data_IF_437285802662
#
_entry.id   IF_437285802662
#
_cell.length_a   1.000
_cell.length_b   1.000
_cell.length_c   1.000
_cell.angle_alpha   90.00
_cell.angle_beta   90.00
_cell.angle_gamma   90.00
#
_symmetry.space_group_name_H-M   'P 1'
#
loop_
_entity.id
_entity.type
_entity.pdbx_description
1 polymer ?
#
# COMPACT_ATOMS: atom_id res chain seq x y z
N UNK A 1 18.66 15.15 18.22
CA UNK A 1 20.27 14.87 17.82
C UNK A 1 19.91 13.07 17.48
N UNK A 2 20.50 13.00 15.72
CA UNK A 2 20.47 11.63 15.55
C UNK A 2 21.20 10.90 15.92
N UNK A 3 21.22 9.41 16.77
CA UNK A 3 22.39 9.31 16.98
C UNK A 3 23.33 8.47 15.66
N UNK A 4 24.76 8.64 15.86
CA UNK A 4 25.62 7.95 14.66
C UNK A 4 25.44 6.40 14.78
N UNK A 5 24.94 5.81 13.51
CA UNK A 5 24.61 4.63 12.78
C UNK A 5 25.68 3.68 13.32
N UNK A 6 24.86 2.66 14.20
CA UNK A 6 25.57 1.37 14.09
C UNK A 6 26.62 0.81 13.74
N UNK A 7 27.55 -0.01 13.82
CA UNK A 7 28.52 -0.93 12.93
C UNK A 7 27.46 -1.84 12.43
N UNK A 8 26.48 -2.61 13.39
CA UNK A 8 25.24 -3.23 12.80
C UNK A 8 24.42 -2.49 11.98
N UNK A 9 24.07 -1.32 11.85
CA UNK A 9 23.04 -0.46 10.95
C UNK A 9 24.01 -0.66 9.75
N UNK A 10 25.61 -0.15 9.70
CA UNK A 10 25.95 -0.07 8.49
C UNK A 10 26.40 -1.18 7.65
N UNK A 11 26.11 -2.67 8.71
CA UNK A 11 26.66 -3.88 7.72
C UNK A 11 25.27 -4.36 7.36
N UNK A 12 24.07 -3.94 8.08
CA UNK A 12 22.64 -4.10 7.41
C UNK A 12 21.82 -3.39 6.49
N UNK A 13 22.76 -2.05 6.45
CA UNK A 13 22.08 -1.36 5.24
C UNK A 13 23.09 -1.88 3.70
N UNK A 14 24.74 -2.22 4.09
CA UNK A 14 25.00 -2.69 2.88
C UNK A 14 24.58 -4.18 2.24
N UNK A 15 23.94 -4.98 3.36
CA UNK A 15 23.05 -6.32 2.88
C UNK A 15 21.77 -5.75 1.95
N UNK A 16 21.11 -4.83 2.62
CA UNK A 16 19.99 -4.69 2.34
C UNK A 16 19.98 -4.04 1.05
N UNK A 17 20.92 -2.96 0.63
CA UNK A 17 21.41 -2.08 -0.63
C UNK A 17 21.77 -3.19 -1.50
N UNK A 18 22.59 -4.01 -1.31
CA UNK A 18 22.80 -5.31 -2.26
C UNK A 18 21.69 -6.32 -2.77
N UNK A 19 21.05 -6.46 -1.72
CA UNK A 19 19.66 -7.18 -1.81
C UNK A 19 19.13 -6.68 -2.79
N UNK A 20 18.65 -5.31 -2.42
CA UNK A 20 17.88 -4.00 -2.97
C UNK A 20 18.25 -3.68 -4.65
N UNK A 21 19.87 -3.96 -4.90
CA UNK A 21 20.17 -3.99 -6.46
C UNK A 21 19.44 -5.47 -7.26
N UNK A 22 20.15 -6.17 -6.71
CA UNK A 22 19.98 -7.82 -6.91
C UNK A 22 18.23 -7.57 -7.52
N UNK A 23 17.73 -7.40 -6.82
CA UNK A 23 15.57 -7.77 -7.22
C UNK A 23 15.44 -6.79 -8.21
N UNK A 24 16.26 -5.21 -7.86
CA UNK A 24 15.80 -4.33 -9.28
C UNK A 24 16.25 -4.98 -10.42
N UNK A 25 17.15 -5.00 -10.32
CA UNK A 25 18.17 -6.04 -11.52
C UNK A 25 17.10 -7.21 -12.42
N UNK A 26 16.66 -7.64 -11.79
CA UNK A 26 15.82 -8.81 -12.06
C UNK A 26 14.24 -8.12 -12.44
N UNK A 27 13.91 -7.19 -11.78
CA UNK A 27 12.82 -6.72 -12.64
C UNK A 27 12.86 -5.97 -13.96
N UNK A 28 14.22 -5.45 -14.25
CA UNK A 28 14.91 -4.66 -14.84
C UNK A 28 15.45 -5.46 -16.50
N UNK A 29 15.52 -6.79 -15.87
CA UNK A 29 15.45 -7.94 -17.07
C UNK A 29 14.54 -8.42 -17.35
N UNK A 30 13.41 -8.46 -16.33
CA UNK A 30 12.27 -9.38 -17.20
C UNK A 30 11.41 -8.02 -17.95
N UNK A 31 11.92 -6.54 -18.18
CA UNK A 31 11.30 -5.60 -18.94
C UNK A 31 11.71 -5.38 -20.58
N UNK A 32 13.25 -6.33 -20.03
CA UNK A 32 13.89 -6.33 -21.45
C UNK A 32 13.71 -7.53 -22.36
N UNK A 33 12.53 -8.38 -21.97
CA UNK A 33 12.10 -9.17 -22.72
C UNK A 33 10.61 -9.18 -22.49
N UNK A 34 10.00 -8.29 -22.34
CA UNK A 34 8.55 -8.16 -22.04
C UNK A 34 7.70 -8.84 -22.74
N UNK A 35 7.90 -9.49 -24.27
CA UNK A 35 6.90 -9.86 -25.27
C UNK A 35 6.65 -11.58 -24.74
N UNK A 36 8.36 -12.20 -24.34
CA UNK A 36 8.24 -13.41 -23.87
C UNK A 36 7.96 -13.73 -22.85
N UNK A 37 7.89 -12.47 -21.28
CA UNK A 37 7.51 -12.72 -20.18
C UNK A 37 5.76 -12.92 -20.53
N UNK A 38 5.42 -12.20 -21.23
CA UNK A 38 4.02 -12.07 -20.96
C UNK A 38 3.06 -13.19 -21.83
N UNK A 39 3.92 -13.25 -22.70
CA UNK A 39 3.35 -14.96 -23.13
C UNK A 39 3.45 -16.09 -22.16
N UNK A 40 4.07 -15.73 -21.04
CA UNK A 40 4.43 -16.80 -20.19
C UNK A 40 3.74 -16.61 -19.27
N UNK A 41 3.16 -15.51 -18.70
CA UNK A 41 2.11 -15.09 -17.78
C UNK A 41 0.55 -15.12 -18.42
N UNK A 42 1.08 -15.26 -19.91
CA UNK A 42 -0.83 -15.77 -20.54
C UNK A 42 -1.21 -17.05 -19.98
N UNK A 43 0.08 -17.60 -20.42
CA UNK A 43 0.15 -19.20 -20.75
C UNK A 43 0.15 -19.62 -19.33
N UNK A 44 0.92 -19.18 -17.93
CA UNK A 44 0.29 -19.86 -17.02
C UNK A 44 -1.08 -19.31 -16.26
N UNK A 45 -1.89 -18.04 -16.61
CA UNK A 45 -2.99 -17.89 -16.55
C UNK A 45 -3.97 -18.93 -17.00
N UNK A 46 -4.06 -19.27 -18.29
CA UNK A 46 -4.97 -20.35 -18.87
C UNK A 46 -4.43 -21.86 -18.01
N UNK A 47 -3.16 -22.18 -18.20
CA UNK A 47 -2.95 -23.65 -17.66
C UNK A 47 -3.35 -23.45 -16.41
N UNK A 48 -3.33 -22.85 -15.43
CA UNK A 48 -3.80 -22.59 -13.85
C UNK A 48 -5.72 -22.71 -13.58
N UNK A 49 -6.24 -22.26 -14.46
CA UNK A 49 -7.88 -21.80 -14.85
C UNK A 49 -8.44 -22.35 -15.84
N UNK A 50 -7.64 -23.37 -16.81
CA UNK A 50 -8.20 -24.12 -17.74
C UNK A 50 -9.32 -25.25 -17.21
N UNK A 51 -9.60 -25.53 -15.83
CA UNK A 51 -10.58 -26.49 -15.18
C UNK A 51 -11.45 -26.00 -14.61
N UNK A 52 -11.42 -24.74 -14.32
CA UNK A 52 -13.05 -23.74 -14.11
C UNK A 52 -13.73 -23.80 -14.76
N UNK A 53 -15.02 -23.31 -14.50
CA UNK A 53 -16.30 -23.15 -15.17
C UNK A 53 -16.36 -22.26 -15.88
N UNK A 54 -15.60 -21.01 -15.71
CA UNK A 54 -14.95 -19.64 -16.56
C UNK A 54 -14.10 -20.27 -18.07
N UNK A 55 -13.31 -21.28 -17.45
CA UNK A 55 -11.88 -21.44 -18.02
C UNK A 55 -12.90 -23.06 -19.17
N UNK A 56 -13.54 -23.31 -19.02
CA UNK A 56 -14.52 -23.96 -19.98
C UNK A 56 -15.51 -23.30 -21.09
N UNK A 57 -16.17 -22.64 -20.32
CA UNK A 57 -16.99 -21.55 -20.99
C UNK A 57 -16.26 -21.07 -22.15
N UNK A 58 -14.92 -20.36 -22.05
CA UNK A 58 -13.83 -19.87 -22.77
C UNK A 58 -13.10 -20.55 -23.78
N UNK A 59 -13.37 -21.97 -23.35
CA UNK A 59 -12.07 -22.61 -24.14
C UNK A 59 -10.90 -22.78 -23.88
N UNK A 60 -10.57 -22.75 -23.01
CA UNK A 60 -9.05 -22.34 -22.22
C UNK A 60 -7.91 -23.54 -22.37
N UNK A 61 -8.66 -24.65 -22.65
CA UNK A 61 -8.30 -26.07 -23.34
C UNK A 61 -7.62 -26.02 -24.70
N UNK A 62 -8.23 -25.26 -25.81
CA UNK A 62 -7.80 -24.74 -26.93
C UNK A 62 -7.20 -23.68 -27.62
N UNK A 63 -6.59 -23.05 -26.00
CA UNK A 63 -6.00 -21.74 -26.13
C UNK A 63 -4.40 -21.77 -25.97
N UNK A 64 -3.65 -22.28 -27.28
CA UNK A 64 -2.17 -22.08 -27.13
C UNK A 64 -1.21 -21.32 -27.94
N UNK A 65 -1.94 -20.12 -27.98
CA UNK A 65 -1.26 -18.77 -28.23
C UNK A 65 -2.28 -17.44 -28.24
N UNK A 66 -1.31 -16.08 -28.20
CA UNK A 66 -2.25 -15.00 -28.33
C UNK A 66 -3.70 -15.42 -29.26
N UNK A 67 -3.24 -15.51 -30.18
CA UNK A 67 -4.31 -15.19 -31.34
C UNK A 67 -5.60 -16.13 -31.00
N UNK A 68 -5.22 -17.28 -30.28
CA UNK A 68 -6.23 -17.99 -29.85
C UNK A 68 -7.07 -17.96 -28.82
N UNK A 69 -6.04 -16.79 -27.88
CA UNK A 69 -6.89 -16.50 -26.44
C UNK A 69 -7.75 -15.18 -27.22
N UNK A 70 -7.23 -14.35 -28.57
CA UNK A 70 -8.31 -13.44 -28.74
C UNK A 70 -9.03 -13.74 -29.11
N UNK A 71 -9.48 -14.83 -29.91
CA UNK A 71 -10.80 -15.95 -30.37
C UNK A 71 -11.66 -15.92 -29.54
N UNK A 72 -11.34 -16.73 -28.45
CA UNK A 72 -12.04 -17.57 -28.08
C UNK A 72 -12.24 -16.70 -26.21
N UNK A 73 -11.36 -15.46 -26.04
CA UNK A 73 -12.32 -14.86 -24.72
C UNK A 73 -12.03 -13.59 -25.84
N UNK A 74 -13.31 -12.54 -25.85
CA UNK A 74 -13.53 -11.50 -26.09
C UNK A 74 -13.30 -10.26 -25.13
N UNK A 75 -13.29 -9.02 -25.66
CA UNK A 75 -13.24 -8.13 -24.09
C UNK A 75 -14.42 -7.79 -23.20
N UNK A 76 -14.28 -8.52 -22.04
CA UNK A 76 -15.16 -8.93 -20.99
C UNK A 76 -15.58 -7.30 -20.27
N UNK A 77 -16.47 -6.89 -19.43
CA UNK A 77 -17.29 -6.20 -18.68
C UNK A 77 -16.90 -6.65 -17.46
N UNK A 78 -17.37 -6.44 -16.10
CA UNK A 78 -16.96 -6.80 -14.82
C UNK A 78 -18.98 -7.59 -14.77
N UNK A 79 -19.76 -7.24 -15.42
CA UNK A 79 -20.79 -7.55 -15.78
C UNK A 79 -21.03 -9.01 -16.19
N UNK A 80 -20.06 -9.55 -17.21
CA UNK A 80 -19.90 -10.42 -17.70
C UNK A 80 -18.93 -11.76 -16.95
N UNK A 81 -18.13 -11.03 -16.01
CA UNK A 81 -17.74 -11.48 -14.59
C UNK A 81 -18.88 -11.64 -13.66
N UNK A 82 -19.83 -11.09 -13.18
CA UNK A 82 -20.69 -11.01 -11.65
C UNK A 82 -21.47 -12.36 -11.25
N UNK A 83 -21.79 -12.88 -13.18
CA UNK A 83 -22.53 -14.69 -12.57
C UNK A 83 -21.38 -15.53 -11.83
N UNK A 84 -19.52 -15.35 -12.27
CA UNK A 84 -19.11 -16.40 -11.33
C UNK A 84 -18.68 -15.95 -10.61
N UNK A 85 -18.51 -14.44 -10.05
CA UNK A 85 -18.22 -13.87 -8.80
C UNK A 85 -19.18 -13.98 -7.84
N UNK A 86 -20.18 -13.80 -8.09
CA UNK A 86 -21.52 -14.06 -7.20
C UNK A 86 -21.29 -15.51 -7.17
N UNK A 87 -20.95 -16.40 -7.46
CA UNK A 87 -20.86 -18.02 -7.47
C UNK A 87 -19.32 -18.46 -6.49
N UNK A 88 -18.29 -17.44 -7.02
CA UNK A 88 -17.15 -17.95 -5.81
C UNK A 88 -17.69 -17.00 -4.12
N UNK A 89 -18.25 -15.80 -4.64
CA UNK A 89 -18.72 -14.87 -3.39
C UNK A 89 -19.69 -16.65 -2.29
N UNK A 90 -20.44 -17.32 -3.29
CA UNK A 90 -21.74 -18.19 -2.38
C UNK A 90 -20.59 -19.77 -1.86
N UNK A 91 -19.42 -19.42 -2.14
CA UNK A 91 -18.59 -20.68 -1.96
C UNK A 91 -17.98 -21.67 -2.90
N UNK A 92 -18.78 -21.16 -4.15
CA UNK A 92 -18.19 -21.92 -5.31
C UNK A 92 -17.34 -21.65 -6.15
N UNK A 93 -16.07 -22.12 -5.64
CA UNK A 93 -14.92 -21.48 -5.66
C UNK A 93 -14.46 -21.88 -7.66
N UNK A 94 -15.25 -22.71 -7.83
CA UNK A 94 -14.37 -23.39 -9.09
C UNK A 94 -15.24 -22.88 -10.33
N UNK A 95 -16.27 -22.23 -10.17
CA UNK A 95 -17.02 -21.18 -10.71
C UNK A 95 -15.87 -20.27 -11.84
N UNK A 96 -14.98 -19.88 -11.17
CA UNK A 96 -13.60 -18.74 -11.78
C UNK A 96 -12.40 -19.26 -11.66
N UNK A 97 -12.42 -20.24 -10.83
CA UNK A 97 -10.48 -20.37 -10.33
C UNK A 97 -10.60 -21.92 -10.79
N UNK A 98 -9.17 -22.37 -11.11
CA UNK A 98 -8.72 -23.72 -10.92
C UNK A 98 -8.85 -24.47 -9.70
N UNK A 99 -8.78 -25.78 -9.47
CA UNK A 99 -8.64 -26.25 -8.01
C UNK A 99 -7.69 -25.91 -7.13
N UNK A 100 -6.77 -25.60 -8.00
CA UNK A 100 -5.13 -25.10 -7.04
C UNK A 100 -5.25 -23.64 -6.67
N UNK A 101 -6.49 -22.78 -7.07
CA UNK A 101 -6.49 -21.45 -6.21
C UNK A 101 -6.63 -20.77 -5.23
N UNK A 102 -6.83 -20.00 -4.35
CA UNK A 102 -7.43 -19.99 -3.22
C UNK A 102 -7.61 -18.48 -3.02
N UNK A 103 -8.82 -17.76 -2.86
CA UNK A 103 -9.35 -16.64 -2.83
C UNK A 103 -8.89 -16.17 -1.74
N UNK A 104 -8.21 -15.27 -1.21
CA UNK A 104 -8.38 -14.31 0.36
C UNK A 104 -9.02 -13.81 0.52
N UNK A 105 -9.57 -12.89 0.14
CA UNK A 105 -10.31 -11.64 0.35
C UNK A 105 -11.29 -11.55 -1.19
N UNK A 106 -12.15 -10.41 -1.10
CA UNK A 106 -12.30 -9.95 -1.88
C UNK A 106 -12.13 -8.63 -1.80
N UNK A 107 -11.30 -7.60 -2.70
CA UNK A 107 -11.09 -6.25 -2.89
C UNK A 107 -12.58 -5.42 -3.10
N UNK A 108 -13.65 -4.63 -2.56
CA UNK A 108 -14.51 -3.86 -2.70
C UNK A 108 -14.09 -2.42 -3.45
N UNK A 109 -14.42 -2.49 -4.18
CA UNK A 109 -14.95 -1.16 -5.10
C UNK A 109 -16.30 -0.53 -5.10
N UNK A 110 -16.14 0.84 -5.06
CA UNK A 110 -16.94 1.35 -4.77
C UNK A 110 -17.89 2.44 -6.25
N UNK A 111 -17.73 1.05 -7.70
CA UNK A 111 -17.93 1.75 -9.00
C UNK A 111 -18.81 2.52 -8.64
N UNK A 112 -19.28 3.13 -10.31
CA UNK A 112 -20.26 4.22 -10.49
C UNK A 112 -21.82 3.52 -10.37
N UNK A 113 -21.97 2.43 -9.89
CA UNK A 113 -23.05 1.09 -10.56
C UNK A 113 -23.51 1.39 -8.44
N UNK A 114 -24.57 1.18 -8.68
CA UNK A 114 -25.52 0.75 -7.00
C UNK A 114 -25.05 -0.36 -6.28
N UNK A 115 -24.85 -1.37 -6.72
CA UNK A 115 -23.83 -2.50 -6.29
C UNK A 115 -22.54 -2.56 -6.70
N UNK A 116 -21.91 -2.89 -5.49
CA UNK A 116 -20.27 -3.37 -5.18
C UNK A 116 -19.73 -4.49 -6.36
N UNK A 117 -18.54 -3.52 -6.84
CA UNK A 117 -17.98 -4.62 -7.35
C UNK A 117 -17.14 -5.50 -6.25
N UNK A 118 -16.92 -6.71 -6.25
CA UNK A 118 -16.19 -7.53 -5.58
C UNK A 118 -15.08 -8.40 -6.56
N UNK A 119 -14.02 -7.73 -6.13
CA UNK A 119 -12.92 -8.28 -6.91
C UNK A 119 -12.08 -9.46 -6.22
N UNK A 120 -12.11 -10.34 -6.63
CA UNK A 120 -11.20 -11.56 -6.11
C UNK A 120 -9.54 -11.83 -6.01
N UNK A 121 -9.13 -11.64 -4.98
CA UNK A 121 -8.14 -11.45 -4.28
C UNK A 121 -7.45 -13.16 -3.90
N UNK A 122 -6.70 -13.56 -4.59
CA UNK A 122 -6.01 -14.93 -4.77
C UNK A 122 -4.58 -15.13 -3.93
N UNK A 123 -4.22 -16.60 -3.23
CA UNK A 123 -2.51 -16.27 -3.18
C UNK A 123 -1.56 -15.62 -4.29
N UNK A 124 -2.39 -16.32 -5.82
CA UNK A 124 -1.22 -16.15 -7.03
C UNK A 124 -1.59 -14.26 -7.09
N UNK A 125 -2.49 -14.06 -7.30
CA UNK A 125 -2.55 -12.47 -7.12
C UNK A 125 -1.77 -11.53 -6.21
N UNK A 126 -1.63 -12.14 -5.12
CA UNK A 126 -0.76 -11.57 -3.45
C UNK A 126 0.79 -11.83 -3.99
N UNK A 127 1.21 -12.50 -4.69
CA UNK A 127 2.67 -13.02 -5.01
C UNK A 127 2.95 -12.06 -6.00
N UNK A 128 2.27 -11.53 -7.25
CA UNK A 128 2.19 -10.94 -8.14
C UNK A 128 2.70 -9.47 -7.97
N UNK A 129 1.68 -9.26 -7.00
CA UNK A 129 1.25 -7.64 -6.24
C UNK A 129 2.04 -7.23 -5.25
N UNK A 130 2.53 -8.20 -4.50
CA UNK A 130 4.16 -8.17 -3.74
C UNK A 130 4.67 -7.95 -4.60
N UNK A 131 5.36 -8.22 -5.85
CA UNK A 131 6.54 -8.13 -6.51
C UNK A 131 6.22 -6.61 -6.93
N UNK A 132 5.80 -6.42 -7.80
CA UNK A 132 5.88 -5.23 -8.02
C UNK A 132 5.54 -4.00 -7.03
N UNK A 133 4.98 -4.02 -5.77
CA UNK A 133 5.79 -3.27 -4.67
C UNK A 133 6.88 -3.57 -4.28
N UNK A 134 7.75 -4.71 -4.44
CA UNK A 134 9.13 -5.00 -3.75
C UNK A 134 9.79 -3.92 -4.85
N UNK A 135 9.62 -3.81 -6.14
CA UNK A 135 10.41 -3.66 -7.57
C UNK A 135 10.17 -1.72 -7.25
N UNK A 136 8.93 -1.13 -6.79
CA UNK A 136 8.64 -0.30 -6.34
C UNK A 136 9.70 0.67 -5.34
N UNK A 137 9.08 -0.42 -4.00
CA UNK A 137 10.16 0.18 -2.75
C UNK A 137 11.24 0.28 -3.07
N UNK A 138 11.91 -0.84 -3.63
CA UNK A 138 13.15 -0.78 -3.81
C UNK A 138 14.00 -0.20 -4.41
N UNK A 139 13.66 0.57 -5.94
CA UNK A 139 14.26 1.49 -6.41
C UNK A 139 13.87 2.68 -5.84
N UNK A 140 12.41 2.76 -5.26
CA UNK A 140 12.68 3.97 -4.32
C UNK A 140 13.47 4.14 -3.00
N UNK A 141 13.72 3.14 -2.68
CA UNK A 141 14.99 3.26 -1.88
C UNK A 141 16.25 3.33 -1.84
N UNK A 142 16.47 2.84 -3.21
CA UNK A 142 17.81 2.89 -3.87
C UNK A 142 18.27 4.48 -4.40
N UNK A 143 16.90 5.23 -5.11
CA UNK A 143 17.04 6.90 -5.20
C UNK A 143 17.21 7.41 -3.93
N UNK A 144 16.73 6.91 -2.63
CA UNK A 144 16.33 7.45 -1.45
C UNK A 144 17.28 7.23 -0.46
N UNK A 145 18.75 6.57 -0.13
CA UNK A 145 19.16 5.24 0.27
C UNK A 145 19.27 6.37 2.13
N UNK A 146 18.69 7.90 1.99
CA UNK A 146 18.60 8.29 3.23
C UNK A 146 17.38 7.93 3.80
N UNK A 147 16.29 6.81 3.10
CA UNK A 147 15.22 6.41 3.79
C UNK A 147 15.91 4.87 4.43
N UNK A 148 16.84 4.41 4.55
CA UNK A 148 16.92 2.77 4.81
C UNK A 148 16.80 2.64 6.64
N UNK A 149 16.19 1.74 6.46
CA UNK A 149 15.98 1.04 8.53
C UNK A 149 15.19 2.55 9.27
N UNK A 150 14.77 3.12 8.11
CA UNK A 150 14.07 4.59 9.42
C UNK A 150 12.14 4.61 9.11
N UNK A 151 11.29 5.27 9.99
CA UNK A 151 10.27 4.93 9.83
C UNK A 151 9.63 5.22 8.57
N UNK A 152 8.21 4.46 8.35
CA UNK A 152 7.49 4.42 7.46
C UNK A 152 5.98 4.86 7.73
N UNK A 153 5.16 5.85 7.33
CA UNK A 153 3.81 6.16 7.50
C UNK A 153 3.33 5.80 6.36
N UNK A 154 2.35 4.88 6.91
CA UNK A 154 1.53 4.26 6.24
C UNK A 154 -0.53 4.31 6.90
N UNK A 155 -1.06 5.08 5.97
CA UNK A 155 -2.79 4.65 6.60
C UNK A 155 -3.19 3.18 5.98
N UNK A 156 -3.44 2.13 7.13
CA UNK A 156 -3.92 1.41 6.48
C UNK A 156 -5.50 0.88 6.78
N UNK A 157 -6.66 0.04 5.82
CA UNK A 157 -7.45 -0.04 6.32
C UNK A 157 -7.69 -1.69 6.12
N UNK A 158 -9.43 -2.43 7.17
CA UNK A 158 -9.29 -3.87 7.30
C UNK A 158 -9.32 -4.30 6.08
N UNK A 159 -9.10 -5.49 6.29
CA UNK A 159 -8.96 -6.27 5.06
C UNK A 159 -10.78 -7.27 5.04
N UNK A 160 -11.34 -7.04 5.97
CA UNK A 160 -12.42 -7.77 6.75
C UNK A 160 -13.54 -6.44 7.19
N UNK A 161 -13.49 -5.73 6.42
CA UNK A 161 -15.16 -4.88 6.56
C UNK A 161 -16.80 -5.65 6.44
N UNK A 162 -16.39 -6.14 5.43
CA UNK A 162 -17.39 -7.13 5.71
C UNK A 162 -16.77 -8.71 4.97
N UNK A 163 -18.29 -9.52 4.80
CA UNK A 163 -18.03 -11.33 4.64
C UNK A 163 -19.07 -11.65 3.45
N UNK A 164 -18.40 -12.42 2.49
CA UNK A 164 -19.85 -12.89 1.50
C UNK A 164 -20.53 -13.95 2.57
N UNK A 165 -21.21 -14.20 1.87
CA UNK A 165 -22.37 -15.47 2.49
C UNK A 165 -22.10 -16.87 2.32
N UNK A 166 -20.40 -17.19 2.07
CA UNK A 166 -19.62 -18.41 2.76
C UNK A 166 -18.31 -17.80 3.55
N UNK A 167 -18.50 -16.80 3.76
CA UNK A 167 -17.55 -16.46 5.36
C UNK A 167 -16.45 -15.85 4.50
N UNK A 168 -16.49 -15.63 3.01
CA UNK A 168 -14.84 -15.04 2.80
C UNK A 168 -14.80 -13.20 3.01
N UNK A 169 -13.88 -13.23 3.66
CA UNK A 169 -13.81 -11.26 4.18
C UNK A 169 -13.73 -10.68 2.95
N UNK A 170 -14.08 -9.35 2.94
CA UNK A 170 -14.26 -8.39 1.87
C UNK A 170 -13.97 -7.01 2.33
N UNK A 171 -13.12 -6.64 2.22
CA UNK A 171 -12.48 -5.03 2.41
C UNK A 171 -11.08 -4.31 1.19
N UNK A 172 -10.14 -4.14 2.17
CA UNK A 172 -9.20 -3.61 1.84
C UNK A 172 -8.02 -4.31 1.19
N UNK A 173 -7.19 -4.61 -0.13
CA UNK A 173 -6.01 -5.22 -0.05
C UNK A 173 -4.87 -4.69 0.74
N UNK A 174 -4.37 -3.21 1.46
CA UNK A 174 -3.72 -2.59 2.15
C UNK A 174 -3.73 -3.63 3.71
N UNK A 175 -5.06 -3.56 4.02
CA UNK A 175 -5.08 -4.54 5.26
C UNK A 175 -4.20 -5.78 4.88
N UNK A 176 -4.87 -7.04 4.12
CA UNK A 176 -4.30 -8.27 3.88
C UNK A 176 -2.85 -8.17 3.62
N UNK A 177 -2.50 -6.52 2.70
CA UNK A 177 -0.70 -6.53 2.64
C UNK A 177 0.08 -6.44 4.20
N UNK A 178 -0.33 -5.53 4.84
CA UNK A 178 -0.16 -5.65 6.43
C UNK A 178 0.02 -6.77 6.91
N UNK A 179 -1.37 -7.07 7.22
CA UNK A 179 -1.43 -8.62 7.70
C UNK A 179 -0.25 -9.65 7.79
N UNK A 180 0.36 -9.72 6.54
CA UNK A 180 0.89 -10.80 5.43
C UNK A 180 2.53 -10.09 5.32
N UNK A 181 3.09 -8.85 5.75
CA UNK A 181 4.20 -8.48 5.60
C UNK A 181 5.08 -9.05 6.64
N UNK A 182 5.98 -9.17 6.09
CA UNK A 182 7.34 -10.15 7.26
C UNK A 182 7.45 -9.39 8.53
N UNK A 183 7.89 -10.32 9.52
CA UNK A 183 7.84 -9.48 11.13
C UNK A 183 8.90 -8.29 11.05
N UNK A 184 9.84 -8.29 10.57
CA UNK A 184 11.29 -7.74 9.93
C UNK A 184 10.96 -6.60 9.72
N UNK A 185 10.06 -6.55 8.96
CA UNK A 185 9.73 -5.25 8.18
C UNK A 185 8.62 -4.61 8.53
N UNK A 186 7.65 -5.37 9.33
CA UNK A 186 6.61 -4.49 10.30
C UNK A 186 7.11 -3.67 11.20
N UNK A 187 8.57 -3.63 12.15
CA UNK A 187 8.78 -2.87 12.75
C UNK A 187 9.27 -1.13 12.00
N UNK A 188 9.46 -1.05 11.06
CA UNK A 188 9.46 -0.16 10.20
C UNK A 188 8.27 0.76 10.15
N UNK A 189 6.99 0.26 10.02
CA UNK A 189 5.99 0.73 9.81
C UNK A 189 5.49 1.37 11.02
N UNK A 190 5.19 2.99 11.41
CA UNK A 190 4.89 3.07 12.79
C UNK A 190 3.38 3.41 13.36
N UNK A 191 2.75 3.33 12.40
CA UNK A 191 1.01 2.84 12.30
C UNK A 191 1.23 1.17 12.46
N UNK A 192 0.96 0.34 13.28
CA UNK A 192 0.67 -1.23 13.78
C UNK A 192 -0.49 -1.32 13.14
N UNK A 193 -0.84 -2.49 12.44
CA UNK A 193 -2.17 -2.62 11.94
C UNK A 193 -3.54 -2.79 12.58
N UNK A 194 -3.42 -2.60 14.05
CA UNK A 194 -4.36 -2.51 14.44
C UNK A 194 -5.22 -1.42 14.60
N UNK A 195 -4.37 -0.26 14.43
CA UNK A 195 -5.10 1.30 14.07
C UNK A 195 -6.03 1.20 12.56
N UNK A 196 -5.99 -0.12 11.35
CA UNK A 196 -6.84 0.01 10.61
C UNK A 196 -8.52 -0.57 11.43
N UNK A 197 -8.27 -0.86 12.58
CA UNK A 197 -9.46 -1.32 13.42
C UNK A 197 -10.33 -0.20 13.77
N UNK A 198 -9.74 1.37 13.61
CA UNK A 198 -10.48 2.44 13.90
C UNK A 198 -11.27 3.13 12.86
N UNK A 199 -12.56 2.97 12.77
CA UNK A 199 -13.07 3.54 11.76
C UNK A 199 -13.36 4.91 11.69
N UNK A 200 -13.37 5.63 12.37
CA UNK A 200 -13.77 6.70 12.96
C UNK A 200 -12.65 7.39 12.04
N UNK A 201 -12.83 8.55 11.07
CA UNK A 201 -11.38 8.73 10.42
C UNK A 201 -10.39 10.07 11.09
N UNK A 202 -11.53 10.89 12.17
CA UNK A 202 -10.48 11.75 12.51
C UNK A 202 -9.70 11.18 13.95
N UNK A 203 -10.20 9.91 14.54
CA UNK A 203 -9.53 9.25 15.52
C UNK A 203 -8.46 8.37 14.98
N UNK A 204 -8.55 7.79 14.02
CA UNK A 204 -7.55 7.03 12.98
C UNK A 204 -6.34 8.53 12.58
N UNK A 205 -6.54 9.72 12.09
CA UNK A 205 -5.65 10.12 11.81
C UNK A 205 -4.82 10.72 12.72
N UNK A 206 -5.43 11.17 13.90
CA UNK A 206 -5.00 11.44 14.82
C UNK A 206 -3.91 10.32 15.64
N UNK A 207 -4.78 9.20 15.86
CA UNK A 207 -3.77 7.91 15.93
C UNK A 207 -2.53 7.86 15.50
N UNK A 208 -2.68 7.78 14.35
CA UNK A 208 -1.76 7.41 13.18
C UNK A 208 -0.68 9.11 13.31
N UNK A 209 -0.54 9.98 13.41
CA UNK A 209 -0.30 10.99 13.71
C UNK A 209 0.94 11.36 15.55
N UNK A 210 -0.16 10.62 15.99
CA UNK A 210 0.31 10.58 17.77
C UNK A 210 1.40 9.52 17.50
N UNK A 211 1.30 8.34 16.71
CA UNK A 211 2.59 7.44 16.85
C UNK A 211 3.85 8.12 15.72
N UNK A 212 3.32 8.63 15.01
CA UNK A 212 4.30 9.37 13.81
C UNK A 212 5.38 10.20 14.04
N UNK A 213 4.64 11.09 14.78
CA UNK A 213 5.53 13.04 14.93
C UNK A 213 6.26 12.56 16.30
N UNK A 214 6.47 11.46 17.11
CA UNK A 214 7.21 10.81 17.98
C UNK A 214 8.14 10.06 17.68
N UNK A 215 8.64 10.21 16.22
CA UNK A 215 9.44 8.97 15.10
C UNK A 215 10.18 9.59 14.64
N UNK A 216 11.24 9.31 14.27
CA UNK A 216 12.12 9.56 12.79
C UNK A 216 11.63 8.59 11.90
N UNK A 217 10.59 9.39 11.36
CA UNK A 217 9.88 9.26 9.56
C UNK A 217 10.72 9.22 8.60
N UNK A 218 11.02 8.24 7.41
CA UNK A 218 11.50 8.53 6.08
C UNK A 218 10.58 8.72 5.28
N UNK A 219 9.83 8.54 5.00
CA UNK A 219 8.89 8.87 4.13
C UNK A 219 7.30 7.99 4.55
N UNK A 220 6.52 8.66 3.74
CA UNK A 220 4.86 8.48 3.88
C UNK A 220 4.25 8.20 2.88
N UNK A 221 3.54 7.05 2.71
CA UNK A 221 3.08 6.28 1.67
C UNK A 221 1.38 6.21 1.91
N UNK A 222 0.59 7.03 0.97
CA UNK A 222 -0.84 6.95 0.93
C UNK A 222 -1.23 6.71 -0.38
N UNK A 223 -2.49 6.21 -0.91
CA UNK A 223 -2.95 6.56 -2.37
C UNK A 223 -3.11 7.93 -3.12
N UNK A 224 -3.89 8.02 -1.85
CA UNK A 224 -4.34 9.82 -2.55
C UNK A 224 -3.43 10.86 -1.66
N UNK A 225 -3.08 11.90 -2.34
CA UNK A 225 -2.45 13.35 -1.70
C UNK A 225 -3.03 13.70 -0.69
N UNK A 226 -4.72 13.48 -0.63
CA UNK A 226 -5.50 14.32 0.11
C UNK A 226 -5.09 13.98 1.52
N UNK A 227 -5.26 12.98 1.85
CA UNK A 227 -4.75 11.52 3.12
C UNK A 227 -3.39 12.08 3.70
N UNK A 228 -2.47 12.30 2.87
CA UNK A 228 -1.03 12.94 3.41
C UNK A 228 -1.21 14.34 3.76
N UNK A 229 -2.26 15.55 3.33
CA UNK A 229 -2.71 16.92 3.68
C UNK A 229 -3.61 16.59 4.79
N UNK A 230 -4.24 15.32 5.04
CA UNK A 230 -4.84 15.42 5.88
C UNK A 230 -4.52 14.88 7.38
N UNK A 231 -3.39 14.45 7.16
CA UNK A 231 -2.60 13.60 7.89
C UNK A 231 -1.78 14.75 8.90
N UNK A 232 -0.96 15.69 7.85
CA UNK A 232 -0.35 17.47 8.13
C UNK A 232 -1.39 18.35 8.39
N UNK A 233 -2.11 18.25 8.68
CA UNK A 233 -3.60 19.48 8.61
C UNK A 233 -4.02 18.70 10.50
N UNK A 234 -4.21 17.61 10.71
CA UNK A 234 -4.52 16.83 11.54
C UNK A 234 -3.67 17.03 13.23
N UNK A 235 -2.11 17.06 12.84
CA UNK A 235 -0.80 17.21 13.17
C UNK A 235 -0.97 18.96 14.10
N UNK A 236 -1.00 19.59 12.82
CA UNK A 236 -1.55 21.16 13.01
C UNK A 236 -2.30 21.71 14.01
N UNK A 237 -3.70 21.28 13.57
CA UNK A 237 -5.02 21.72 13.74
C UNK A 237 -5.06 21.24 15.52
N UNK A 238 -4.31 19.79 15.52
CA UNK A 238 -4.40 19.29 17.22
C UNK A 238 -2.86 19.42 17.92
N UNK A 239 -1.76 20.24 17.79
CA UNK A 239 -0.50 20.47 18.16
C UNK A 239 -0.10 20.06 19.45
N UNK A 240 -0.92 21.43 20.28
CA UNK A 240 -1.52 21.00 21.49
C UNK A 240 -1.40 19.76 22.33
N UNK A 241 -2.95 19.07 21.93
CA UNK A 241 -2.92 17.76 22.69
C UNK A 241 -1.85 16.61 22.25
N UNK A 242 -1.78 16.92 21.12
CA UNK A 242 -0.51 16.30 20.24
C UNK A 242 0.92 15.94 20.89
N UNK A 243 1.40 17.49 21.08
CA UNK A 243 2.39 17.44 22.05
C UNK A 243 2.43 17.21 23.63
N UNK A 244 1.10 17.08 24.60
CA UNK A 244 1.08 16.51 25.17
C UNK A 244 0.72 15.05 25.92
N UNK A 245 0.16 14.44 24.83
CA UNK A 245 0.16 13.00 24.82
C UNK A 245 1.46 12.51 23.98
N UNK A 246 2.28 13.57 23.64
CA UNK A 246 3.70 12.43 23.20
C UNK A 246 4.74 12.96 24.81
N UNK A 247 4.38 13.65 25.24
CA UNK A 247 4.84 14.04 26.70
C UNK A 247 4.43 13.12 27.45
N UNK A 248 3.39 13.12 27.93
CA UNK A 248 2.45 11.90 28.76
C UNK A 248 2.86 10.29 28.73
N UNK A 249 3.02 10.03 27.49
CA UNK A 249 2.72 9.04 26.69
C UNK A 249 1.68 8.53 26.37
N UNK A 250 0.02 9.37 26.45
CA UNK A 250 -0.90 9.06 26.31
C UNK A 250 -1.61 9.22 24.79
N UNK A 251 -2.85 8.51 24.65
CA UNK A 251 -3.56 8.94 23.52
C UNK A 251 -5.19 9.53 23.76
N UNK A 252 -5.35 10.46 23.59
CA UNK A 252 -6.66 11.36 23.87
C UNK A 252 -7.57 10.74 23.79
N UNK A 253 -8.07 10.73 25.19
CA UNK A 253 -9.36 9.28 25.74
C UNK A 253 -10.76 9.94 25.02
N UNK A 254 -11.53 11.15 25.22
CA UNK A 254 -12.52 11.17 24.34
C UNK A 254 -12.50 11.03 22.71
N UNK A 255 -11.55 10.44 22.05
CA UNK A 255 -11.44 9.71 20.47
C UNK A 255 -12.29 8.70 20.60
N UNK A 256 -13.14 8.46 19.49
CA UNK A 256 -13.80 7.07 19.70
C UNK A 256 -12.62 5.61 18.88
N UNK A 257 -11.96 5.43 19.46
CA UNK A 257 -10.60 4.09 19.43
C UNK A 257 -10.98 3.02 19.95
N UNK A 258 -11.36 1.86 19.57
CA UNK A 258 -11.91 1.06 20.51
C UNK A 258 -10.75 0.77 21.32
N UNK A 259 -11.42 -0.27 22.51
CA UNK A 259 -10.20 -0.27 24.01
C UNK A 259 -9.40 -1.50 23.61
N UNK A 260 -9.87 -2.43 22.65
CA UNK A 260 -9.37 -3.48 22.22
C UNK A 260 -7.66 -2.82 21.57
N UNK A 261 -8.21 -1.66 20.83
CA UNK A 261 -6.76 -0.99 19.88
C UNK A 261 -5.80 -0.21 20.99
N UNK A 262 -6.84 0.18 22.05
CA UNK A 262 -6.13 1.18 22.70
C UNK A 262 -4.79 0.67 23.72
N UNK A 263 -5.74 -1.06 24.19
CA UNK A 263 -4.59 -1.99 25.00
C UNK A 263 -3.64 -2.31 23.86
N UNK A 264 -3.77 -2.55 22.94
CA UNK A 264 -2.56 -2.94 21.72
C UNK A 264 -1.69 -2.31 21.56
N UNK A 265 -2.14 -0.86 21.68
CA UNK A 265 -1.10 0.70 21.65
C UNK A 265 -0.58 1.04 22.83
N UNK A 266 -0.65 0.59 24.02
CA UNK A 266 -0.07 1.27 25.50
C UNK A 266 1.36 0.77 25.43
N UNK A 267 2.23 -0.15 24.75
CA UNK A 267 2.91 -0.29 24.74
C UNK A 267 4.02 0.70 23.95
N UNK A 268 3.45 0.92 22.73
CA UNK A 268 3.99 2.02 22.11
C UNK A 268 3.68 3.66 21.86
N UNK A 269 2.85 3.87 23.16
CA UNK A 269 2.94 5.44 23.29
C UNK A 269 3.58 5.40 24.91
N UNK A 270 4.95 5.15 24.43
CA UNK A 270 5.79 5.77 25.28
C UNK A 270 5.48 7.26 25.79
N UNK A 271 6.11 7.45 26.81
CA UNK A 271 6.51 9.09 27.42
C UNK A 271 7.50 9.53 26.71
N UNK A 272 7.88 10.58 25.82
CA UNK A 272 8.62 11.08 25.14
C UNK A 272 9.11 12.94 25.78
N UNK A 273 9.46 13.55 26.89
CA UNK A 273 9.21 14.74 26.91
C UNK A 273 10.39 15.29 26.37
N UNK A 274 11.22 14.70 26.04
CA UNK A 274 12.20 15.87 25.00
C UNK A 274 11.60 15.82 24.02
N UNK A 275 10.91 14.87 23.47
CA UNK A 275 10.82 15.11 21.81
C UNK A 275 9.04 16.37 22.04
N UNK A 276 8.54 16.00 23.25
CA UNK A 276 7.69 17.11 23.04
C UNK A 276 8.16 18.39 22.76
N UNK A 277 9.56 18.68 24.03
CA UNK A 277 9.94 20.24 24.06
C UNK A 277 10.16 20.37 22.51
N UNK A 278 10.64 19.45 22.04
CA UNK A 278 11.64 19.40 20.45
C UNK A 278 10.60 20.01 19.37
N UNK A 279 9.11 19.80 19.80
CA UNK A 279 7.94 19.94 19.28
C UNK A 279 7.59 21.31 19.55
N UNK A 280 7.38 21.68 20.70
CA UNK A 280 7.11 23.05 21.73
C UNK A 280 8.07 23.85 20.51
N UNK A 281 9.53 23.28 20.84
CA UNK A 281 10.33 24.87 20.00
C UNK A 281 9.66 25.08 18.54
N UNK A 282 9.44 23.50 17.84
CA UNK A 282 8.99 23.87 16.46
C UNK A 282 7.93 24.92 16.53
N UNK A 283 6.62 25.03 17.58
CA UNK A 283 5.58 25.77 17.20
C UNK A 283 5.44 27.01 17.65
N UNK A 284 6.70 27.48 18.45
CA UNK A 284 7.18 28.36 19.35
C UNK A 284 8.04 29.10 17.48
N UNK A 285 8.31 28.53 17.25
CA UNK A 285 9.81 29.17 15.92
C UNK A 285 8.67 29.70 14.58
N UNK A 286 7.71 28.51 14.54
CA UNK A 286 7.27 28.82 13.01
C UNK A 286 5.55 28.71 12.97
N UNK A 287 5.15 28.70 14.62
CA UNK A 287 4.10 28.99 14.32
C UNK A 287 2.77 28.06 14.21
N UNK A 288 3.45 26.94 13.64
CA UNK A 288 2.96 25.94 13.30
C UNK A 288 3.37 24.40 13.51
N UNK A 289 3.35 23.36 13.10
CA UNK A 289 3.37 21.83 13.63
C UNK A 289 3.51 21.25 12.14
N UNK A 290 4.09 21.63 11.52
CA UNK A 290 4.15 20.68 10.00
C UNK A 290 5.20 19.87 9.56
N UNK A 291 4.88 18.63 8.61
CA UNK A 291 6.00 17.81 8.04
C UNK A 291 7.34 18.50 8.25
N UNK A 292 7.49 19.75 7.46
CA UNK A 292 8.70 19.93 6.60
C UNK A 292 9.32 20.55 8.27
N UNK A 293 8.92 20.84 9.34
CA UNK A 293 9.86 21.32 10.19
C UNK A 293 10.49 20.08 11.39
N UNK A 294 9.28 19.10 11.19
CA UNK A 294 9.78 17.91 12.65
C UNK A 294 10.32 16.78 12.02
N UNK A 295 10.20 16.62 10.76
CA UNK A 295 10.83 15.45 9.86
C UNK A 295 11.60 15.92 8.99
N UNK A 296 12.76 14.87 8.51
CA UNK A 296 13.34 14.98 7.56
C UNK A 296 12.89 13.84 6.37
N UNK A 297 12.10 14.25 5.67
CA UNK A 297 11.45 12.97 4.89
C UNK A 297 12.59 12.85 3.46
N UNK A 298 12.98 12.01 3.31
CA UNK A 298 13.76 10.95 2.03
C UNK A 298 12.54 11.51 0.76
N UNK A 299 11.50 11.10 1.01
CA UNK A 299 10.37 11.38 -0.41
C UNK A 299 9.12 10.91 0.19
N UNK A 300 8.12 10.92 -0.10
CA UNK A 300 6.66 10.84 -0.32
C UNK A 300 6.07 10.18 -1.61
N UNK A 301 5.38 9.14 -1.48
CA UNK A 301 4.64 8.46 -2.35
C UNK A 301 3.26 8.27 -2.21
N UNK A 302 2.49 8.61 -3.27
CA UNK A 302 1.29 8.86 -4.08
C UNK A 302 1.30 8.88 -5.15
N UNK A 303 -0.27 8.90 -5.59
CA UNK A 303 -0.22 9.26 -7.03
C UNK A 303 -0.10 10.43 -7.21
N UNK A 304 0.20 10.86 -8.66
CA UNK A 304 0.41 12.16 -9.07
C UNK A 304 -0.13 12.63 -10.45
N UNK A 305 -0.24 11.64 -10.90
CA UNK A 305 -1.10 11.64 -11.96
C UNK A 305 -2.97 11.82 -12.14
N UNK A 306 -3.03 12.09 -13.31
CA UNK A 306 -4.75 12.62 -13.40
C UNK A 306 -4.84 13.94 -12.59
N UNK A 307 -6.25 14.33 -11.69
CA UNK A 307 -6.74 15.08 -10.93
C UNK A 307 -5.61 15.58 -9.84
N UNK A 308 -4.80 14.64 -9.39
CA UNK A 308 -3.49 14.72 -8.33
C UNK A 308 -2.86 15.73 -8.08
N UNK A 309 -2.92 16.48 -9.59
CA UNK A 309 -2.08 18.25 -9.12
C UNK A 309 -2.94 18.97 -8.27
N UNK A 310 -4.58 18.88 -8.09
CA UNK A 310 -5.03 19.58 -7.73
C UNK A 310 -4.87 19.59 -6.39
N UNK A 311 -3.84 19.01 -5.83
CA UNK A 311 -3.71 18.36 -4.09
C UNK A 311 -2.02 18.61 -3.98
N UNK A 312 -1.39 18.33 -4.74
CA UNK A 312 -0.05 18.40 -5.04
C UNK A 312 0.51 19.49 -4.78
N UNK A 313 -0.26 21.22 -5.48
CA UNK A 313 0.32 22.55 -5.26
C UNK A 313 0.50 22.59 -3.85
N UNK A 314 -0.20 22.25 -3.00
CA UNK A 314 -0.52 22.46 -1.51
C UNK A 314 1.09 21.79 -0.43
N UNK A 315 1.41 20.59 -1.55
CA UNK A 315 3.36 19.94 -1.26
C UNK A 315 4.06 20.91 -0.44
N UNK A 316 4.39 21.79 -1.29
CA UNK A 316 5.70 22.57 -0.98
C UNK A 316 5.31 23.58 0.62
N UNK A 317 3.78 24.20 0.73
CA UNK A 317 3.59 24.23 2.04
C UNK A 317 3.81 23.31 3.13
N UNK A 318 3.67 22.17 3.57
CA UNK A 318 3.47 20.86 4.13
C UNK A 318 4.42 20.09 4.58
N UNK A 319 5.36 20.03 3.51
CA UNK A 319 6.22 19.10 3.11
C UNK A 319 7.78 19.63 2.67
N UNK A 320 7.90 20.74 1.97
CA UNK A 320 8.93 21.66 1.71
C UNK A 320 9.23 20.89 -0.04
N UNK A 321 10.35 20.46 0.13
CA UNK A 321 11.08 20.50 -1.76
C UNK A 321 11.23 18.89 -1.69
N UNK A 322 10.45 18.08 -0.76
CA UNK A 322 10.69 16.77 -0.91
C UNK A 322 10.15 15.93 -1.72
N UNK A 323 10.89 15.11 -2.48
CA UNK A 323 10.77 14.49 -3.63
C UNK A 323 9.63 13.10 -3.56
N UNK A 324 8.89 13.71 -4.54
CA UNK A 324 7.33 13.32 -4.71
C UNK A 324 7.57 11.89 -5.65
N UNK A 325 7.61 10.46 -5.24
CA UNK A 325 7.25 9.33 -6.05
C UNK A 325 6.03 8.76 -6.24
N UNK A 326 5.44 8.81 -7.67
CA UNK A 326 4.31 8.26 -7.74
C UNK A 326 3.91 6.35 -7.34
N UNK A 327 3.01 6.44 -6.91
CA UNK A 327 2.71 4.60 -6.67
C UNK A 327 2.50 3.52 -7.72
N UNK A 328 2.50 4.61 -9.13
CA UNK A 328 2.01 3.95 -10.34
C UNK A 328 0.58 3.69 -10.43
N UNK A 329 0.14 3.57 -11.77
CA UNK A 329 -1.03 2.84 -11.98
C UNK A 329 -2.06 1.85 -11.41
N UNK A 330 -2.51 1.71 -10.55
CA UNK A 330 -3.02 0.61 -9.77
C UNK A 330 -4.56 0.60 -9.64
N UNK A 331 -5.35 -0.22 -9.63
CA UNK A 331 -6.65 -0.38 -9.22
C UNK A 331 -6.81 -2.25 -8.45
N UNK A 332 -8.17 -2.13 -7.86
CA UNK A 332 -8.62 -3.43 -7.22
C UNK A 332 -8.18 -4.66 -7.95
N UNK A 333 -7.99 -4.63 -9.17
CA UNK A 333 -7.93 -5.58 -10.50
C UNK A 333 -6.71 -5.93 -10.30
N UNK A 334 -5.40 -5.21 -9.78
CA UNK A 334 -3.98 -5.26 -10.19
C UNK A 334 -3.13 -4.18 -9.93
N UNK A 335 -1.93 -4.48 -10.13
CA UNK A 335 -0.69 -3.17 -10.84
C UNK A 335 -0.82 -3.05 -12.25
N UNK A 336 -0.50 -2.05 -12.72
CA UNK A 336 -0.44 -1.75 -13.99
C UNK A 336 1.16 -1.10 -14.23
N UNK A 337 1.90 -0.48 -13.65
CA UNK A 337 2.88 0.86 -13.65
C UNK A 337 3.69 0.62 -12.09
N UNK A 338 4.83 0.30 -13.10
CA UNK A 338 6.12 0.54 -11.57
C UNK A 338 6.73 2.05 -11.66
N UNK A 339 6.73 3.09 -11.20
CA UNK A 339 7.68 4.11 -11.54
C UNK A 339 8.73 4.07 -10.66
N UNK A 340 9.64 4.87 -11.63
CA UNK A 340 11.00 4.74 -11.56
C UNK A 340 12.22 5.80 -11.16
N UNK A 341 10.99 6.73 -11.42
CA UNK A 341 11.69 8.64 -11.39
C UNK A 341 10.63 9.34 -10.63
N UNK A 342 11.09 10.20 -9.85
CA UNK A 342 10.16 11.30 -8.72
C UNK A 342 9.60 12.53 -9.79
N UNK A 343 8.71 12.91 -9.15
CA UNK A 343 7.95 14.01 -9.82
C UNK A 343 7.08 13.74 -11.23
N UNK A 344 7.30 12.26 -11.50
CA UNK A 344 6.06 12.21 -12.61
C UNK A 344 5.70 10.99 -12.42
N UNK A 345 4.27 10.79 -12.96
CA UNK A 345 3.18 9.60 -12.97
C UNK A 345 3.66 8.61 -14.00
N UNK A 346 4.79 8.60 -14.67
CA UNK A 346 5.62 7.56 -15.78
C UNK A 346 5.67 6.42 -15.07
N UNK A 347 5.69 5.12 -15.29
CA UNK A 347 6.24 4.13 -15.03
C UNK A 347 6.12 3.17 -15.91
N UNK A 348 7.25 1.67 -16.21
CA UNK A 348 7.36 1.03 -16.46
C UNK A 348 6.19 -0.44 -16.37
N UNK A 349 5.54 -0.31 -17.21
CA UNK A 349 4.67 -1.91 -17.20
C UNK A 349 4.83 -2.95 -16.32
N UNK A 350 4.26 -3.21 -15.20
CA UNK A 350 4.74 -4.46 -14.28
C UNK A 350 4.31 -5.63 -15.44
N UNK A 351 5.05 -5.87 -16.33
CA UNK A 351 4.86 -7.09 -17.18
C UNK A 351 4.75 -8.67 -17.06
N UNK A 352 5.08 -8.54 -15.50
CA UNK A 352 5.07 -9.90 -14.60
C UNK A 352 3.75 -10.22 -13.95
N UNK A 353 2.88 -9.02 -13.76
CA UNK A 353 1.59 -9.31 -13.03
C UNK A 353 0.44 -9.75 -13.43
N UNK A 354 0.01 -9.34 -14.92
CA UNK A 354 -0.97 -8.90 -15.52
C UNK A 354 -0.38 -9.48 -17.12
N UNK A 355 -1.46 -10.27 -17.69
CA UNK A 355 -1.05 -9.92 -19.47
C UNK A 355 -1.99 -8.91 -19.90
N UNK A 356 -1.17 -7.67 -20.78
CA UNK A 356 -1.48 -6.75 -20.80
C UNK A 356 -1.55 -6.85 -22.82
N UNK A 357 -2.84 -6.69 -23.37
CA UNK A 357 -3.23 -6.27 -24.49
C UNK A 357 -3.61 -5.15 -25.67
#
# INVERSE_FOLDING_TARGET
MKSAPTLIDRVMYVIARRHAEAVYGRFMAATRKAAEVQRQVLAAHIRRNHDSGFGHDYHFDRIGSIDTFRKHVPILRYEDHRPYIEQVCSGRLNAMFGGRQRVRMFALTSGTTDKPKFIPVTDEFLRSYRRGWNAFGIKALLDHPQAFLRGIVQVTSRMDESKTPAGIPCGAITGLMAATQKRLVRKYYVAPQCTAEITDPAAKYYTVMRLSVARDVAFMITANPATQLKLARIADEHRERLIRDIHDGTLWSELPVPSSVRASLKQRLRRDPQRARELEDIVARHGALLPRHYWDLAFIANWTGGTMGLYLQDFPKYFGDVPVRDIGLLASEGRISIPVEDHTPAGILDTQSHFFE
#
